data_IF_276223715123
#
_entry.id   IF_276223715123
#
_cell.length_a   1.000
_cell.length_b   1.000
_cell.length_c   1.000
_cell.angle_alpha   90.00
_cell.angle_beta   90.00
_cell.angle_gamma   90.00
#
_symmetry.space_group_name_H-M   'P 1'
#
loop_
_entity.id
_entity.type
_entity.pdbx_description
1 polymer ?
#
# COMPACT_ATOMS: atom_id res chain seq x y z
N UNK A 1 48.02 -25.16 9.14
CA UNK A 1 47.28 -24.10 8.75
C UNK A 1 45.73 -24.54 7.32
N UNK A 2 44.71 -24.64 8.55
CA UNK A 2 43.43 -24.97 7.66
C UNK A 2 42.99 -23.94 6.84
N UNK A 3 42.83 -24.18 5.49
CA UNK A 3 42.21 -23.51 4.34
C UNK A 3 41.30 -22.37 4.88
N UNK A 4 41.45 -20.88 4.29
CA UNK A 4 41.00 -20.30 4.27
C UNK A 4 39.94 -19.82 2.97
N UNK A 5 39.49 -20.69 1.85
CA UNK A 5 38.74 -20.72 1.05
C UNK A 5 37.66 -21.92 1.27
N UNK A 6 36.38 -21.19 2.07
CA UNK A 6 34.90 -21.88 1.93
C UNK A 6 34.54 -20.96 1.01
N UNK A 7 34.13 -21.81 -0.01
CA UNK A 7 33.61 -21.26 -1.42
C UNK A 7 32.03 -21.09 -0.80
N UNK A 8 31.73 -19.71 -1.72
CA UNK A 8 29.93 -19.38 -1.55
C UNK A 8 29.38 -20.55 -1.18
N UNK A 9 28.40 -20.78 -0.47
CA UNK A 9 27.59 -21.58 0.00
C UNK A 9 25.97 -21.22 -0.81
N UNK A 10 25.24 -22.23 -1.62
CA UNK A 10 24.04 -22.02 -2.46
C UNK A 10 23.21 -21.25 -1.10
N UNK A 11 23.36 -21.47 -0.05
CA UNK A 11 22.08 -20.47 0.95
C UNK A 11 22.79 -19.18 0.98
N UNK A 12 24.06 -18.85 0.99
CA UNK A 12 24.82 -17.34 0.67
C UNK A 12 24.48 -16.72 -0.38
N UNK A 13 24.84 -17.38 -1.78
CA UNK A 13 24.39 -16.92 -2.98
C UNK A 13 22.55 -16.87 -2.99
N UNK A 14 21.78 -17.63 -2.66
CA UNK A 14 20.24 -17.13 -2.75
C UNK A 14 19.82 -16.38 -1.69
N UNK A 15 20.47 -16.08 -0.55
CA UNK A 15 20.30 -14.62 0.36
C UNK A 15 20.94 -13.43 -0.45
N UNK A 16 22.21 -13.69 -0.87
CA UNK A 16 22.45 -12.42 -1.98
C UNK A 16 21.06 -11.93 -3.18
N UNK A 17 20.95 -12.70 -3.95
CA UNK A 17 19.88 -12.51 -4.96
C UNK A 17 18.35 -11.97 -4.58
N UNK A 18 18.28 -12.50 -2.76
CA UNK A 18 16.88 -12.19 -2.69
C UNK A 18 17.01 -10.66 -1.96
N UNK A 19 18.13 -10.77 -1.55
CA UNK A 19 18.19 -9.02 -0.89
C UNK A 19 18.15 -8.08 -2.05
N UNK A 20 19.22 -8.34 -3.28
CA UNK A 20 19.03 -7.78 -4.34
C UNK A 20 17.64 -7.27 -5.27
N UNK A 21 16.85 -8.43 -4.79
CA UNK A 21 14.98 -8.39 -5.26
C UNK A 21 14.80 -7.24 -4.41
N UNK A 22 14.41 -7.54 -2.98
CA UNK A 22 13.80 -6.78 -2.05
C UNK A 22 14.07 -5.39 -2.03
N UNK A 23 15.43 -5.22 -2.05
CA UNK A 23 16.47 -3.69 -2.71
C UNK A 23 15.54 -3.05 -3.97
N UNK A 24 15.68 -3.57 -4.95
CA UNK A 24 14.99 -3.37 -6.86
C UNK A 24 13.27 -3.07 -6.69
N UNK A 25 12.97 -4.00 -5.63
CA UNK A 25 11.23 -3.70 -5.12
C UNK A 25 11.17 -2.53 -4.63
N UNK A 26 11.74 -2.10 -3.75
CA UNK A 26 11.98 -0.77 -2.49
C UNK A 26 11.76 0.24 -3.69
N UNK A 27 12.60 0.16 -4.71
CA UNK A 27 12.65 1.50 -5.31
C UNK A 27 11.70 2.40 -6.31
N UNK A 28 10.03 1.19 -6.40
CA UNK A 28 9.06 0.79 -6.81
C UNK A 28 7.93 1.16 -6.23
N UNK A 29 6.60 1.13 -6.89
CA UNK A 29 5.23 1.05 -6.28
C UNK A 29 4.85 -0.01 -6.46
N UNK A 30 4.50 -1.09 -5.25
CA UNK A 30 4.29 -2.07 -5.14
C UNK A 30 2.77 -2.42 -5.41
N UNK A 31 2.23 -3.17 -6.22
CA UNK A 31 1.04 -3.81 -5.74
C UNK A 31 0.75 -5.30 -5.85
N UNK A 32 0.29 -5.46 -4.73
CA UNK A 32 0.26 -7.03 -4.04
C UNK A 32 -1.27 -8.07 -4.80
N UNK A 33 -0.45 -9.16 -5.16
CA UNK A 33 -1.65 -10.09 -5.76
C UNK A 33 -1.83 -11.38 -4.69
N UNK A 34 -2.80 -11.62 -4.60
CA UNK A 34 -3.08 -12.88 -3.36
C UNK A 34 -3.82 -13.56 -4.12
N UNK A 35 -3.29 -15.07 -4.71
CA UNK A 35 -3.62 -15.98 -5.06
C UNK A 35 -4.42 -16.71 -3.83
N UNK A 36 -5.43 -17.31 -4.07
CA UNK A 36 -6.08 -18.08 -3.35
C UNK A 36 -6.92 -19.60 -4.03
N UNK A 37 -6.56 -20.62 -3.36
CA UNK A 37 -6.45 -22.15 -3.46
C UNK A 37 -7.79 -22.05 -3.38
N UNK A 38 -8.95 -22.57 -3.85
CA UNK A 38 -10.67 -22.94 -3.77
C UNK A 38 -10.62 -24.30 -3.34
N UNK A 39 -10.03 -25.60 -3.58
CA UNK A 39 -10.03 -26.49 -2.78
C UNK A 39 -8.50 -27.37 -2.66
N UNK A 40 -8.50 -28.33 -2.06
CA UNK A 40 -7.28 -29.04 -2.62
C UNK A 40 -7.13 -30.28 -3.91
N UNK A 41 -8.59 -30.51 -3.80
CA UNK A 41 -8.60 -31.84 -5.03
C UNK A 41 -8.53 -31.10 -6.35
N UNK A 42 -8.26 -30.18 -6.92
CA UNK A 42 -8.11 -29.20 -7.93
C UNK A 42 -9.47 -29.68 -9.12
N UNK A 43 -10.29 -29.30 -8.88
CA UNK A 43 -12.04 -29.28 -9.10
C UNK A 43 -12.69 -28.23 -9.24
N UNK A 44 -12.67 -27.88 -10.44
CA UNK A 44 -13.66 -26.22 -10.94
C UNK A 44 -14.95 -26.33 -9.72
N UNK A 45 -15.49 -25.17 -10.04
CA UNK A 45 -16.40 -25.32 -9.44
C UNK A 45 -16.85 -26.14 -7.55
N UNK A 46 -15.54 -25.96 -7.13
CA UNK A 46 -15.69 -26.79 -5.55
C UNK A 46 -14.76 -25.69 -4.52
N UNK A 47 -15.67 -25.71 -3.67
CA UNK A 47 -15.17 -24.40 -2.40
C UNK A 47 -15.28 -24.84 -1.06
N UNK A 48 -13.86 -25.25 -0.75
CA UNK A 48 -13.91 -25.59 0.65
C UNK A 48 -13.69 -24.35 1.76
N UNK A 49 -14.94 -24.02 1.98
CA UNK A 49 -14.72 -22.80 2.97
C UNK A 49 -13.34 -22.81 4.41
N UNK A 50 -13.06 -24.19 4.83
CA UNK A 50 -11.95 -24.54 5.84
C UNK A 50 -10.58 -23.80 5.05
N UNK A 51 -10.67 -24.45 4.02
CA UNK A 51 -9.25 -24.25 3.15
C UNK A 51 -9.47 -23.13 2.99
N UNK A 52 -9.97 -22.02 2.78
CA UNK A 52 -9.97 -20.47 2.02
C UNK A 52 -9.48 -20.12 3.11
N UNK A 53 -10.57 -20.08 4.21
CA UNK A 53 -10.42 -19.72 5.65
C UNK A 53 -8.88 -19.69 6.08
N UNK A 54 -8.44 -20.80 5.96
CA UNK A 54 -7.06 -20.66 6.38
C UNK A 54 -6.24 -20.19 6.17
N UNK A 55 -6.02 -20.02 4.26
CA UNK A 55 -5.63 -19.30 3.21
C UNK A 55 -5.55 -17.58 3.80
N UNK A 56 -6.71 -17.58 3.91
CA UNK A 56 -7.07 -15.99 4.59
C UNK A 56 -6.22 -15.47 5.74
N UNK A 57 -6.37 -16.25 6.48
CA UNK A 57 -5.47 -16.13 8.37
C UNK A 57 -4.25 -16.34 8.11
N UNK A 58 -3.63 -17.23 7.09
CA UNK A 58 -2.00 -17.68 7.33
C UNK A 58 -1.51 -16.52 6.82
N UNK A 59 -1.60 -15.57 5.22
CA UNK A 59 -1.19 -14.90 4.66
C UNK A 59 -1.52 -13.66 5.04
N UNK A 60 -2.08 -13.46 6.33
CA UNK A 60 -2.82 -11.65 7.01
C UNK A 60 -3.63 -11.18 6.51
N UNK A 61 -4.40 -11.87 5.62
CA UNK A 61 -5.35 -11.05 4.94
C UNK A 61 -6.32 -10.28 5.67
N UNK A 62 -6.96 -11.07 6.67
CA UNK A 62 -7.95 -10.07 7.64
C UNK A 62 -7.30 -9.06 8.37
N UNK A 63 -6.10 -9.30 8.57
CA UNK A 63 -5.04 -8.11 9.05
C UNK A 63 -5.07 -6.73 8.48
N UNK A 64 -4.66 -6.99 6.70
CA UNK A 64 -4.30 -6.23 6.10
C UNK A 64 -5.59 -5.55 5.62
N UNK A 65 -6.50 -6.19 5.81
CA UNK A 65 -7.88 -5.28 5.80
C UNK A 65 -8.01 -4.83 6.80
N UNK A 66 -8.03 -4.77 7.74
CA UNK A 66 -8.32 -3.72 8.75
C UNK A 66 -7.55 -2.99 8.98
N UNK A 67 -6.58 -3.11 8.55
CA UNK A 67 -5.29 -2.02 8.62
C UNK A 67 -5.67 -0.88 7.54
N UNK A 68 -6.01 -1.80 6.24
CA UNK A 68 -6.40 -0.94 5.29
C UNK A 68 -7.17 0.21 5.23
N UNK A 69 -8.50 -0.63 6.20
CA UNK A 69 -10.29 0.24 6.10
C UNK A 69 -9.84 0.86 7.40
N UNK A 70 -9.22 0.89 8.50
CA UNK A 70 -8.98 1.90 9.46
C UNK A 70 -8.48 2.88 9.11
N UNK A 71 -7.00 2.55 8.52
CA UNK A 71 -6.13 3.22 8.14
C UNK A 71 -6.27 4.17 6.64
N UNK A 72 -5.31 5.06 6.58
CA UNK A 72 -5.26 6.38 5.42
C UNK A 72 -3.93 5.19 4.40
N UNK A 73 -4.62 5.00 3.10
CA UNK A 73 -3.83 3.61 2.47
C UNK A 73 -3.21 4.58 1.40
N UNK A 74 -3.52 5.96 1.10
CA UNK A 74 -2.88 6.80 0.48
C UNK A 74 -2.29 8.26 1.20
N UNK A 75 -1.14 8.36 0.75
CA UNK A 75 0.05 9.43 1.69
C UNK A 75 0.66 9.83 0.38
N UNK A 76 0.69 11.23 0.19
CA UNK A 76 1.18 11.81 -0.78
C UNK A 76 1.58 13.90 -0.34
N UNK A 77 2.75 14.14 -0.78
CA UNK A 77 2.96 15.20 -0.04
C UNK A 77 2.52 16.15 -0.34
N UNK A 78 2.76 17.38 0.37
CA UNK A 78 1.97 18.67 0.04
C UNK A 78 1.86 19.27 -0.89
N UNK A 79 3.13 19.34 -1.55
CA UNK A 79 3.62 20.00 -2.80
C UNK A 79 3.13 19.03 -4.17
N UNK A 80 3.30 17.89 -4.02
CA UNK A 80 2.81 17.59 -5.10
C UNK A 80 1.02 17.27 -5.03
N UNK A 81 0.54 17.28 -3.66
CA UNK A 81 -1.11 17.22 -3.94
C UNK A 81 -1.44 18.36 -4.28
N UNK A 82 -0.75 19.38 -4.01
CA UNK A 82 -1.19 20.94 -4.46
C UNK A 82 -1.16 20.85 -5.61
N UNK A 83 -0.32 20.58 -6.64
CA UNK A 83 0.40 20.63 -8.10
C UNK A 83 -0.57 20.27 -8.59
N UNK A 84 -1.02 19.02 -8.23
CA UNK A 84 -2.01 18.42 -8.76
C UNK A 84 -3.40 18.70 -8.63
N UNK A 85 -4.09 19.06 -7.92
CA UNK A 85 -5.48 19.85 -7.01
C UNK A 85 -5.45 21.32 -7.50
N UNK A 86 -4.98 21.89 -6.89
CA UNK A 86 -5.02 23.55 -7.39
C UNK A 86 -5.83 23.95 -8.50
N UNK A 87 -5.05 22.94 -9.88
CA UNK A 87 -6.33 23.60 -11.16
C UNK A 87 -7.52 23.30 -10.79
N UNK A 88 -7.79 22.88 -9.79
CA UNK A 88 -9.62 22.13 -9.92
C UNK A 88 -10.44 23.65 -8.87
N UNK A 89 -9.57 24.39 -8.67
CA UNK A 89 -10.09 25.64 -8.01
C UNK A 89 -10.56 26.75 -8.63
N UNK A 90 -11.84 27.57 -8.45
CA UNK A 90 -11.84 28.79 -9.24
C UNK A 90 -10.90 29.79 -9.05
N UNK A 91 -10.55 30.84 -9.88
CA UNK A 91 -10.08 32.14 -9.69
C UNK A 91 -10.61 32.92 -8.31
N UNK A 92 -11.85 32.33 -7.85
CA UNK A 92 -12.31 32.99 -6.95
C UNK A 92 -11.54 32.11 -5.37
N UNK A 93 -11.66 30.98 -5.48
CA UNK A 93 -11.60 30.51 -4.47
C UNK A 93 -9.97 30.16 -4.25
N UNK A 94 -9.01 30.99 -5.14
CA UNK A 94 -7.34 30.93 -5.09
C UNK A 94 -7.19 30.90 -3.29
N UNK A 95 -6.35 30.58 -2.84
CA UNK A 95 -5.72 30.50 -1.68
C UNK A 95 -4.25 30.01 -1.41
N UNK A 96 -3.99 30.29 -0.20
CA UNK A 96 -2.12 29.97 0.12
C UNK A 96 -2.32 28.60 1.00
N UNK A 97 -1.35 27.54 0.80
CA UNK A 97 -1.51 26.76 1.76
C UNK A 97 -2.48 25.20 1.12
N UNK A 98 -1.75 24.14 2.07
CA UNK A 98 -2.60 23.09 1.60
C UNK A 98 -3.89 22.77 2.77
N UNK A 99 -3.97 23.35 3.46
CA UNK A 99 -5.33 23.45 4.16
C UNK A 99 -6.39 24.82 3.73
N UNK A 100 -6.14 25.11 3.11
CA UNK A 100 -7.16 25.64 2.47
C UNK A 100 -7.60 25.16 0.98
N UNK A 101 -6.52 24.38 0.25
CA UNK A 101 -7.08 23.57 -1.01
C UNK A 101 -8.02 22.39 -0.30
N UNK A 102 -7.79 21.94 0.94
CA UNK A 102 -8.42 20.63 1.38
C UNK A 102 -9.36 20.94 1.78
N UNK A 103 -9.56 22.06 2.46
CA UNK A 103 -11.11 22.83 2.54
C UNK A 103 -12.14 22.76 1.83
N UNK A 104 -11.69 23.41 0.70
CA UNK A 104 -12.40 24.06 -0.07
C UNK A 104 -13.09 22.59 -1.11
N UNK A 105 -12.04 21.65 -1.25
CA UNK A 105 -11.73 20.47 -1.32
C UNK A 105 -13.08 19.73 -1.17
N UNK A 106 -12.88 19.42 0.22
CA UNK A 106 -14.05 18.80 1.22
C UNK A 106 -15.24 19.24 0.94
N UNK A 107 -15.48 20.93 1.05
CA UNK A 107 -16.54 21.50 0.91
C UNK A 107 -17.56 20.24 -0.35
N UNK A 108 -16.60 20.46 -1.74
CA UNK A 108 -16.96 20.26 -3.05
C UNK A 108 -17.58 19.11 -3.13
N UNK A 109 -15.97 18.11 -2.35
CA UNK A 109 -17.22 16.40 -2.58
C UNK A 109 -17.35 16.07 -1.38
N UNK A 110 -18.26 17.07 -0.66
CA UNK A 110 -18.69 16.56 0.69
C UNK A 110 -18.23 15.49 1.03
N UNK A 111 -17.12 15.73 1.66
CA UNK A 111 -16.15 14.49 2.39
C UNK A 111 -15.72 15.08 3.71
N UNK A 112 -15.04 14.87 4.93
CA UNK A 112 -15.28 14.59 5.59
C UNK A 112 -13.52 14.66 6.52
N UNK A 113 -13.55 15.48 7.57
CA UNK A 113 -12.01 15.31 8.04
C UNK A 113 -11.64 13.64 8.75
N UNK A 114 -12.80 12.92 8.53
CA UNK A 114 -13.00 11.19 8.81
C UNK A 114 -12.10 10.66 7.35
N UNK A 115 -12.52 11.10 6.31
CA UNK A 115 -12.17 10.76 4.58
C UNK A 115 -10.28 10.94 5.00
N UNK A 116 -9.60 11.82 4.73
CA UNK A 116 -8.51 12.90 4.99
C UNK A 116 -7.90 13.59 6.11
N UNK A 117 -6.84 13.13 6.29
CA UNK A 117 -5.96 14.39 7.83
C UNK A 117 -4.89 14.76 6.60
N UNK A 118 -4.59 15.94 7.05
CA UNK A 118 -3.16 16.84 7.01
C UNK A 118 -2.57 16.09 8.10
N UNK A 119 -1.20 15.54 7.50
CA UNK A 119 -0.09 15.64 8.36
C UNK A 119 0.76 16.62 8.18
N UNK A 120 2.04 16.35 8.97
CA UNK A 120 3.50 17.54 9.12
C UNK A 120 3.74 17.82 7.39
N UNK A 121 3.97 16.60 6.54
CA UNK A 121 4.43 17.05 4.96
C UNK A 121 3.82 16.12 4.20
N UNK A 122 2.77 15.50 4.66
CA UNK A 122 1.89 14.73 3.90
C UNK A 122 0.45 14.57 4.09
N UNK A 123 -0.45 14.65 2.67
CA UNK A 123 -1.86 14.38 3.02
C UNK A 123 -1.80 12.73 3.24
N UNK A 124 -2.94 12.42 3.78
CA UNK A 124 -3.36 11.03 4.57
C UNK A 124 -4.96 10.74 3.57
N UNK A 125 -5.35 10.07 2.95
CA UNK A 125 -6.84 9.90 2.20
C UNK A 125 -6.94 8.16 3.08
N UNK A 126 -8.28 7.93 2.96
CA UNK A 126 -8.18 6.69 3.25
C UNK A 126 -9.16 5.86 1.93
N UNK A 127 -9.34 5.01 1.30
CA UNK A 127 -9.33 4.04 0.40
C UNK A 127 -11.05 4.36 0.54
N UNK A 128 -11.68 3.78 -0.46
CA UNK A 128 -13.32 3.70 -0.14
C UNK A 128 -13.00 2.02 -0.36
#
# INVERSE_FOLDING_TARGET
RRSALRGVSVASQFRSSLQSLVTDLEKTQPHYIRCIKPNLSKTPNSFDSGEVLRQLRYAGMMETIRIRREGYALRENHESFNNRFHLLLHPSEQGEGIAHLVKVLSNRLNVTDADWQIGHSKIFLKRE
#
